data_IF_241138020618
#
_entry.id   IF_241138020618
#
_cell.length_a   1.000
_cell.length_b   1.000
_cell.length_c   1.000
_cell.angle_alpha   90.00
_cell.angle_beta   90.00
_cell.angle_gamma   90.00
#
_symmetry.space_group_name_H-M   'P 1'
#
loop_
_entity.id
_entity.type
_entity.pdbx_description
1 polymer ?
#
# COMPACT_ATOMS: atom_id res chain seq x y z
N UNK A 1 65.75 -1.72 16.49
CA UNK A 1 67.25 -1.20 15.74
C UNK A 1 66.89 -0.98 14.34
N UNK A 2 66.96 0.45 13.71
CA UNK A 2 67.09 0.86 12.08
C UNK A 2 68.11 0.39 11.31
N UNK A 3 67.74 -0.62 10.77
CA UNK A 3 68.47 -0.29 9.24
C UNK A 3 67.52 -0.69 8.20
N UNK A 4 67.50 -0.01 6.77
CA UNK A 4 66.70 -0.41 5.90
C UNK A 4 67.90 -0.64 4.75
N UNK A 5 67.25 -1.64 4.27
CA UNK A 5 67.43 -1.62 2.34
C UNK A 5 68.93 -2.25 2.31
N UNK A 6 68.83 -3.77 1.26
CA UNK A 6 69.05 -3.72 0.26
C UNK A 6 69.07 -4.67 -0.45
N UNK A 7 68.34 -4.83 -1.89
CA UNK A 7 68.39 -5.61 -3.50
C UNK A 7 69.14 -6.35 -3.81
N UNK A 8 68.97 -7.77 -3.73
CA UNK A 8 69.92 -8.83 -4.45
C UNK A 8 68.72 -10.16 -4.84
N UNK A 9 68.81 -10.60 -6.32
CA UNK A 9 67.82 -11.30 -6.70
C UNK A 9 68.47 -12.67 -6.55
N UNK A 10 67.98 -13.76 -6.63
CA UNK A 10 68.87 -15.32 -7.04
C UNK A 10 67.42 -16.25 -7.53
N UNK A 11 68.09 -16.30 -8.46
CA UNK A 11 67.16 -17.31 -9.24
C UNK A 11 67.66 -18.87 -8.61
N UNK A 12 66.30 -19.59 -8.67
CA UNK A 12 66.25 -21.18 -8.88
C UNK A 12 66.71 -21.81 -7.97
N UNK A 13 65.80 -22.77 -7.63
CA UNK A 13 65.66 -24.23 -7.26
C UNK A 13 64.45 -24.71 -6.62
N UNK A 14 63.58 -25.92 -7.24
CA UNK A 14 63.04 -27.06 -6.38
C UNK A 14 61.77 -26.77 -5.73
N UNK A 15 60.66 -27.51 -6.47
CA UNK A 15 59.30 -28.19 -5.29
C UNK A 15 58.71 -27.21 -4.96
N UNK A 16 57.62 -26.49 -5.64
CA UNK A 16 56.07 -25.94 -5.28
C UNK A 16 55.38 -26.81 -5.14
N UNK A 17 55.00 -27.79 -4.61
CA UNK A 17 53.66 -28.54 -4.10
C UNK A 17 52.61 -27.61 -4.50
N UNK A 18 51.51 -28.06 -6.02
CA UNK A 18 50.70 -27.26 -5.60
C UNK A 18 49.31 -27.37 -4.94
N UNK A 19 49.28 -26.24 -4.25
CA UNK A 19 48.78 -25.51 -3.69
C UNK A 19 47.78 -24.94 -4.63
N UNK A 20 46.59 -25.59 -5.39
CA UNK A 20 45.57 -24.80 -6.05
C UNK A 20 44.75 -24.01 -4.73
N UNK A 21 45.00 -22.49 -4.87
CA UNK A 21 45.08 -21.95 -4.39
C UNK A 21 43.40 -21.32 -5.15
N UNK A 22 41.89 -22.42 -4.78
CA UNK A 22 40.95 -21.35 -5.22
C UNK A 22 40.58 -20.29 -4.68
N UNK A 23 40.83 -19.33 -5.71
CA UNK A 23 40.40 -17.74 -4.84
C UNK A 23 39.01 -17.79 -5.41
N UNK A 24 37.38 -18.28 -4.59
CA UNK A 24 36.59 -18.06 -4.72
C UNK A 24 36.48 -16.49 -4.98
N UNK A 25 36.60 -16.05 -6.39
CA UNK A 25 36.00 -14.95 -6.58
C UNK A 25 34.82 -14.52 -5.56
N UNK A 26 34.82 -13.51 -4.70
CA UNK A 26 33.19 -13.38 -4.29
C UNK A 26 32.87 -12.39 -5.46
N UNK A 27 31.56 -12.94 -6.16
CA UNK A 27 30.62 -12.08 -6.96
C UNK A 27 30.36 -11.51 -6.35
N UNK A 28 30.84 -9.76 -7.05
CA UNK A 28 30.16 -8.78 -6.71
C UNK A 28 28.93 -8.53 -6.61
N UNK A 29 28.46 -8.21 -5.54
CA UNK A 29 26.86 -8.33 -5.42
C UNK A 29 26.41 -7.47 -6.54
N UNK A 30 24.97 -8.12 -7.01
CA UNK A 30 24.22 -6.99 -7.61
C UNK A 30 23.66 -6.09 -7.64
N UNK A 31 23.21 -4.79 -8.52
CA UNK A 31 22.61 -3.89 -8.23
C UNK A 31 21.16 -4.54 -7.15
N UNK A 32 20.65 -5.06 -7.54
CA UNK A 32 19.12 -5.49 -7.10
C UNK A 32 19.32 -6.32 -5.50
N UNK A 33 20.74 -7.09 -5.86
CA UNK A 33 20.89 -7.35 -4.33
C UNK A 33 21.56 -6.69 -3.25
N UNK A 34 21.82 -5.71 -3.62
CA UNK A 34 22.17 -4.30 -2.89
C UNK A 34 20.73 -3.63 -2.52
N UNK A 35 19.90 -2.90 -3.58
CA UNK A 35 18.99 -2.79 -3.00
C UNK A 35 17.53 -3.19 -2.24
N UNK A 36 17.89 -4.37 -2.38
CA UNK A 36 17.20 -5.42 -1.66
C UNK A 36 16.88 -5.48 -0.37
N UNK A 37 17.74 -5.34 -0.05
CA UNK A 37 18.75 -5.28 1.66
C UNK A 37 17.68 -4.17 2.63
N UNK A 38 16.93 -2.85 1.30
CA UNK A 38 16.54 -1.46 2.07
C UNK A 38 15.72 -1.55 1.56
N UNK A 39 15.46 -1.82 0.43
CA UNK A 39 14.01 -1.36 -0.27
C UNK A 39 12.99 -2.45 0.63
N UNK A 40 11.87 -2.14 0.17
CA UNK A 40 10.77 -2.74 1.04
C UNK A 40 9.58 -2.99 -0.74
N UNK A 41 9.41 -4.25 -1.26
CA UNK A 41 9.34 -4.57 -2.48
C UNK A 41 7.23 -4.84 -2.34
N UNK A 42 7.31 -5.07 -1.21
CA UNK A 42 5.78 -5.14 -0.57
C UNK A 42 5.07 -4.36 -0.71
N UNK A 43 5.64 -2.79 -0.85
CA UNK A 43 4.60 -1.40 -1.07
C UNK A 43 4.59 -1.51 -2.53
N UNK A 44 5.08 -2.08 -3.37
CA UNK A 44 4.55 -1.97 -4.88
C UNK A 44 3.23 -2.34 -4.82
N UNK A 45 2.96 -1.72 -5.72
CA UNK A 45 1.69 -2.10 -6.90
C UNK A 45 0.72 -3.33 -6.72
N UNK A 46 1.60 -4.23 -7.54
CA UNK A 46 1.72 -5.76 -7.60
C UNK A 46 2.22 -6.78 -6.86
N UNK A 47 2.60 -6.15 -5.49
CA UNK A 47 2.67 -6.99 -4.43
C UNK A 47 2.35 -7.99 -4.07
N UNK A 48 2.99 -9.34 -3.95
CA UNK A 48 1.85 -10.94 -3.14
C UNK A 48 1.08 -9.59 -1.70
N UNK A 49 1.55 -8.72 -0.82
CA UNK A 49 1.19 -8.59 0.04
C UNK A 49 -0.17 -7.37 -0.03
N UNK A 50 -0.29 -6.89 -1.31
CA UNK A 50 -0.90 -6.51 -2.09
C UNK A 50 -2.40 -7.22 -2.26
N UNK A 51 -1.78 -7.92 -2.85
CA UNK A 51 -2.90 -8.94 -3.25
C UNK A 51 -3.34 -9.43 -1.84
N UNK A 52 -2.99 -10.14 -1.17
CA UNK A 52 -3.27 -10.41 0.38
C UNK A 52 -4.02 -9.68 1.18
N UNK A 53 -3.94 -7.94 1.00
CA UNK A 53 -4.74 -7.44 0.91
C UNK A 53 -6.37 -7.02 0.39
N UNK A 54 -6.20 -7.86 -0.74
CA UNK A 54 -7.25 -7.61 -1.74
C UNK A 54 -7.61 -6.93 -2.35
N UNK A 55 -6.21 -5.79 -2.38
CA UNK A 55 -6.10 -4.31 -3.06
C UNK A 55 -6.14 -5.01 -4.86
N UNK A 56 -7.38 -3.87 -5.27
CA UNK A 56 -7.67 -4.30 -6.78
C UNK A 56 -7.58 -2.97 -7.81
N UNK A 57 -8.29 -2.90 -8.62
CA UNK A 57 -8.31 -1.78 -9.26
C UNK A 57 -9.64 -1.45 -9.47
N UNK A 58 -10.29 -0.24 -9.67
CA UNK A 58 -11.29 0.15 -9.73
C UNK A 58 -12.54 -0.90 -10.67
N UNK A 59 -13.52 -1.40 -10.18
CA UNK A 59 -14.49 -2.28 -10.83
C UNK A 59 -15.11 -0.71 -12.00
N UNK A 60 -15.22 -1.83 -13.15
CA UNK A 60 -15.85 -1.35 -14.23
C UNK A 60 -16.88 -0.03 -14.27
N UNK A 61 -16.82 0.53 -14.79
CA UNK A 61 -17.86 1.89 -14.61
C UNK A 61 -17.83 2.65 -13.12
N UNK A 62 -17.14 2.35 -12.38
CA UNK A 62 -16.75 2.87 -11.42
C UNK A 62 -15.90 4.21 -11.39
N UNK A 63 -15.97 5.44 -10.69
CA UNK A 63 -15.19 6.30 -10.45
C UNK A 63 -14.47 6.75 -11.56
N UNK A 64 -14.83 6.53 -12.94
CA UNK A 64 -14.80 6.67 -14.47
C UNK A 64 -13.97 8.29 -14.27
N UNK A 65 -15.21 9.22 -14.08
CA UNK A 65 -14.91 10.53 -14.39
C UNK A 65 -13.40 10.94 -13.05
N UNK A 66 -13.13 10.89 -12.22
CA UNK A 66 -12.21 10.90 -11.31
C UNK A 66 -10.89 10.47 -12.34
N UNK A 67 -10.88 9.22 -12.36
CA UNK A 67 -9.81 8.29 -13.23
C UNK A 67 -9.77 9.10 -14.58
N UNK A 68 -10.19 9.35 -15.89
CA UNK A 68 -10.42 10.10 -17.04
C UNK A 68 -9.41 11.81 -16.74
N UNK A 69 -9.88 12.12 -15.50
CA UNK A 69 -9.41 13.80 -14.70
C UNK A 69 -7.52 13.39 -14.44
N UNK A 70 -7.44 11.89 -13.73
CA UNK A 70 -6.14 11.75 -13.47
C UNK A 70 -5.00 11.12 -14.56
N UNK A 71 -6.01 10.66 -15.59
CA UNK A 71 -5.31 9.90 -16.97
C UNK A 71 -4.88 11.19 -17.73
N UNK A 72 -6.24 12.29 -17.74
CA UNK A 72 -6.05 13.83 -18.63
C UNK A 72 -4.53 14.59 -17.75
N UNK A 73 -4.70 14.93 -16.68
CA UNK A 73 -3.54 14.58 -15.69
C UNK A 73 -2.48 14.05 -15.92
N UNK A 74 -2.15 13.13 -16.23
CA UNK A 74 -1.37 12.39 -16.27
C UNK A 74 -0.32 12.65 -17.80
N UNK A 75 -1.07 12.52 -18.77
CA UNK A 75 -0.89 12.68 -20.28
C UNK A 75 -0.62 13.60 -20.31
N UNK A 76 -1.50 15.35 -20.44
CA UNK A 76 -1.42 16.68 -20.88
C UNK A 76 0.15 17.28 -20.08
N UNK A 77 0.73 17.32 -21.13
CA UNK A 77 2.22 18.11 -20.05
C UNK A 77 2.12 19.47 -20.18
N UNK A 78 1.18 19.94 -19.14
CA UNK A 78 0.59 20.97 -18.32
C UNK A 78 2.21 21.37 -17.31
N UNK A 79 2.03 22.56 -16.75
CA UNK A 79 3.10 23.11 -16.17
C UNK A 79 3.16 22.60 -14.30
N UNK A 80 1.96 21.25 -14.18
CA UNK A 80 1.77 20.66 -12.58
C UNK A 80 1.98 19.46 -13.09
N UNK A 81 3.22 19.08 -11.88
CA UNK A 81 3.75 17.54 -12.43
C UNK A 81 3.14 16.39 -11.30
N UNK A 82 2.17 17.53 -10.16
CA UNK A 82 2.20 17.07 -9.08
C UNK A 82 0.22 16.92 -9.04
N UNK A 83 -0.28 15.86 -9.03
CA UNK A 83 -1.96 15.62 -8.64
C UNK A 83 -1.84 14.52 -7.06
N UNK A 84 -2.70 15.34 -6.70
CA UNK A 84 -3.03 15.19 -5.23
C UNK A 84 -4.13 14.79 -5.22
N UNK A 85 -4.62 13.23 -4.77
CA UNK A 85 -5.96 12.67 -5.00
C UNK A 85 -6.40 12.82 -3.27
N UNK A 86 -7.75 13.70 -3.00
CA UNK A 86 -7.75 13.93 -1.42
C UNK A 86 -8.81 12.70 -1.32
N UNK A 87 -9.49 12.27 -0.11
CA UNK A 87 -11.01 12.19 -0.24
C UNK A 87 -10.76 11.78 1.38
N UNK A 88 -11.72 10.89 1.79
CA UNK A 88 -12.46 10.82 3.52
C UNK A 88 -11.39 8.94 3.46
N UNK A 89 -11.38 8.34 4.35
CA UNK A 89 -11.37 7.13 4.52
C UNK A 89 -12.39 6.15 3.87
N UNK A 90 -12.03 5.24 3.33
CA UNK A 90 -13.08 3.96 2.71
C UNK A 90 -13.60 4.50 1.21
N UNK A 91 -12.96 6.09 0.37
CA UNK A 91 -13.46 6.17 -0.01
C UNK A 91 -13.10 5.99 -1.99
N UNK A 92 -11.99 4.95 -1.94
CA UNK A 92 -11.69 4.08 -2.86
C UNK A 92 -10.05 4.70 -3.37
N UNK A 93 -9.52 5.63 -2.69
CA UNK A 93 -8.54 6.76 -3.35
C UNK A 93 -7.17 5.08 -3.62
N UNK A 94 -6.69 4.35 -2.70
CA UNK A 94 -5.81 3.43 -2.92
C UNK A 94 -6.38 2.53 -4.41
N UNK A 95 -7.75 2.03 -4.34
CA UNK A 95 -7.91 1.67 -5.70
C UNK A 95 -7.47 2.62 -6.54
N UNK A 96 -7.88 3.59 -6.69
CA UNK A 96 -7.54 4.46 -8.02
C UNK A 96 -6.62 4.62 -7.83
N UNK A 97 -5.32 4.72 -6.95
CA UNK A 97 -3.94 4.91 -7.42
C UNK A 97 -3.45 3.33 -8.24
N UNK A 98 -4.29 2.50 -7.45
CA UNK A 98 -4.26 1.13 -8.04
C UNK A 98 -3.99 1.04 -9.39
N UNK A 99 -5.25 1.71 -10.01
CA UNK A 99 -5.95 1.62 -11.24
C UNK A 99 -4.55 2.37 -12.01
N UNK A 100 -4.07 3.24 -11.54
CA UNK A 100 -3.41 4.45 -12.18
C UNK A 100 -2.05 3.83 -12.81
N UNK A 101 -1.38 3.30 -11.41
CA UNK A 101 0.33 1.90 -11.07
C UNK A 101 -0.25 1.24 -12.40
N UNK A 102 -0.80 0.41 -12.36
CA UNK A 102 -1.51 -0.51 -13.54
C UNK A 102 -1.43 -0.52 -15.22
N UNK A 103 -2.40 0.32 -15.22
CA UNK A 103 -2.21 1.73 -16.52
C UNK A 103 -0.96 1.78 -16.97
N UNK A 104 0.09 2.33 -16.41
CA UNK A 104 1.23 2.82 -16.78
C UNK A 104 2.53 2.02 -16.87
N UNK A 105 1.99 0.92 -16.40
CA UNK A 105 2.77 -0.88 -16.21
C UNK A 105 2.88 -0.70 -17.32
N UNK A 106 4.26 -1.40 -17.74
CA UNK A 106 4.59 -2.06 -19.23
C UNK A 106 4.02 -3.45 -19.36
N UNK A 107 3.77 -4.08 -18.23
CA UNK A 107 3.94 -5.69 -18.54
C UNK A 107 2.05 -5.70 -18.69
N UNK A 108 1.59 -4.90 -18.75
CA UNK A 108 -0.18 -4.63 -18.96
C UNK A 108 -0.01 -3.63 -20.02
N UNK A 109 0.75 -2.60 -20.54
CA UNK A 109 0.10 -1.92 -21.92
C UNK A 109 0.95 -1.53 -22.77
N UNK A 110 2.16 -2.58 -22.81
CA UNK A 110 3.20 -2.70 -23.53
C UNK A 110 4.28 -0.98 -23.74
N UNK A 111 4.04 0.18 -23.33
CA UNK A 111 4.63 1.09 -22.98
C UNK A 111 4.99 1.19 -21.45
N UNK A 112 6.26 1.13 -21.37
CA UNK A 112 6.70 1.65 -19.70
C UNK A 112 6.42 2.78 -19.25
N UNK A 113 5.34 3.54 -18.72
CA UNK A 113 5.71 4.84 -17.86
C UNK A 113 5.56 4.70 -16.84
N UNK A 114 5.30 4.03 -15.85
CA UNK A 114 5.09 3.63 -14.64
C UNK A 114 7.22 3.36 -13.85
N UNK A 115 7.32 4.62 -13.51
CA UNK A 115 8.76 4.54 -12.10
C UNK A 115 8.74 3.86 -11.37
N UNK A 116 7.99 4.29 -10.49
CA UNK A 116 7.38 3.49 -9.21
C UNK A 116 6.52 3.81 -8.56
N UNK A 117 5.94 2.74 -7.96
CA UNK A 117 4.80 2.59 -6.85
C UNK A 117 4.86 2.36 -5.59
N UNK A 118 4.68 3.26 -4.39
CA UNK A 118 4.50 3.00 -3.04
C UNK A 118 3.26 3.16 -2.37
N UNK A 119 2.71 2.02 -1.65
CA UNK A 119 1.60 2.29 -1.13
C UNK A 119 1.62 1.90 0.41
N UNK A 120 2.02 3.19 0.86
CA UNK A 120 2.47 3.08 2.49
C UNK A 120 0.85 2.59 3.37
N UNK A 121 0.92 1.89 4.52
CA UNK A 121 0.19 1.27 5.16
C UNK A 121 0.48 1.12 6.62
N UNK A 122 -0.10 1.65 7.82
CA UNK A 122 -0.23 1.40 9.11
C UNK A 122 -0.23 -0.05 9.34
N UNK A 123 -1.13 -0.93 8.74
CA UNK A 123 -1.28 -2.39 9.40
C UNK A 123 0.30 -2.95 8.83
N UNK A 124 1.18 -2.80 8.17
CA UNK A 124 2.50 -3.52 8.09
C UNK A 124 3.74 -2.33 8.33
N UNK A 125 4.77 -2.41 9.20
CA UNK A 125 5.48 -1.74 10.35
C UNK A 125 6.48 -1.01 8.91
N UNK A 126 6.86 -2.36 8.25
CA UNK A 126 7.85 -1.67 6.97
C UNK A 126 7.42 -0.75 5.91
N UNK A 127 6.30 -0.64 5.60
CA UNK A 127 4.88 0.27 4.50
C UNK A 127 4.66 1.55 5.12
N UNK A 128 4.57 1.45 6.29
CA UNK A 128 4.70 3.07 7.37
C UNK A 128 5.96 3.47 7.61
N UNK A 129 7.39 2.74 7.09
CA UNK A 129 8.55 3.54 7.00
C UNK A 129 8.84 3.83 6.18
N UNK A 130 8.96 5.20 5.94
CA UNK A 130 9.66 6.10 4.64
C UNK A 130 10.86 6.10 4.39
N UNK A 131 11.29 5.34 5.45
CA UNK A 131 13.46 5.08 4.93
C UNK A 131 13.28 4.09 3.93
N UNK A 132 12.31 3.42 3.52
CA UNK A 132 12.30 2.78 2.64
C UNK A 132 11.94 3.01 1.26
N UNK A 133 11.47 3.91 1.17
CA UNK A 133 10.92 4.74 0.47
C UNK A 133 11.99 5.43 -1.00
N UNK A 134 13.14 5.48 -0.74
CA UNK A 134 14.24 5.72 -2.19
C UNK A 134 14.92 4.57 -2.29
N UNK A 135 14.85 3.59 -1.57
CA UNK A 135 16.22 2.15 -2.08
C UNK A 135 14.56 1.35 -3.01
N UNK A 136 13.20 1.31 -2.67
CA UNK A 136 12.44 1.28 -3.30
C UNK A 136 12.35 1.66 -4.60
N UNK A 137 12.55 3.36 -4.37
CA UNK A 137 12.29 3.82 -5.91
C UNK A 137 13.45 3.58 -6.80
N UNK A 138 14.63 3.19 -6.28
CA UNK A 138 15.75 3.27 -7.01
C UNK A 138 16.20 1.84 -7.41
N UNK A 139 15.27 0.68 -6.77
CA UNK A 139 14.63 -1.20 -7.35
C UNK A 139 13.88 -0.93 -8.87
N UNK A 140 12.91 -0.10 -8.54
CA UNK A 140 11.43 -0.03 -9.47
C UNK A 140 12.12 0.77 -10.63
N UNK A 141 12.34 2.10 -10.47
CA UNK A 141 13.34 2.49 -11.46
C UNK A 141 14.59 1.91 -12.37
N UNK A 142 15.06 1.02 -11.71
CA UNK A 142 16.33 0.17 -12.15
C UNK A 142 15.58 -1.37 -13.27
N UNK A 143 14.50 -1.43 -12.87
CA UNK A 143 13.45 -2.16 -13.56
C UNK A 143 12.76 -1.80 -14.70
N UNK A 144 12.15 -0.47 -14.53
CA UNK A 144 12.14 0.29 -15.75
C UNK A 144 12.34 0.99 -16.27
N UNK A 145 13.64 1.27 -15.93
CA UNK A 145 15.03 2.11 -16.71
C UNK A 145 15.89 1.20 -17.12
N UNK A 146 16.49 0.36 -17.59
CA UNK A 146 17.38 -0.46 -17.30
C UNK A 146 18.87 -0.06 -17.63
N UNK A 147 18.70 0.96 -18.67
CA UNK A 147 20.03 2.46 -18.76
C UNK A 147 20.41 3.17 -17.44
N UNK A 148 19.54 3.09 -16.21
CA UNK A 148 19.96 3.40 -14.73
C UNK A 148 20.78 2.53 -14.05
N UNK A 149 20.82 1.22 -14.75
CA UNK A 149 21.39 0.22 -13.51
C UNK A 149 23.00 0.30 -13.24
N UNK A 150 23.56 0.88 -14.21
CA UNK A 150 25.20 0.72 -14.54
C UNK A 150 25.79 1.98 -13.49
N UNK A 151 25.05 3.20 -14.12
CA UNK A 151 25.26 4.19 -13.17
C UNK A 151 25.25 4.57 -11.42
N UNK A 152 23.87 3.62 -11.38
CA UNK A 152 23.37 3.50 -9.65
C UNK A 152 24.16 2.17 -9.23
N UNK A 153 24.97 1.56 -9.81
CA UNK A 153 25.36 0.75 -9.27
C UNK A 153 26.61 0.83 -8.97
N UNK A 154 27.47 1.96 -9.80
CA UNK A 154 28.92 2.73 -9.93
C UNK A 154 28.43 3.33 -7.87
N UNK A 155 27.32 4.29 -7.99
CA UNK A 155 27.23 5.17 -7.02
C UNK A 155 27.09 4.62 -5.27
N UNK A 156 26.79 2.90 -5.47
CA UNK A 156 26.25 1.99 -4.33
C UNK A 156 27.60 1.65 -4.33
N UNK A 157 28.82 1.30 -4.95
CA UNK A 157 29.61 0.86 -4.86
C UNK A 157 30.81 1.85 -4.27
N UNK A 158 30.31 2.85 -4.59
CA UNK A 158 31.28 4.34 -4.07
C UNK A 158 30.90 4.59 -2.49
N UNK A 159 29.65 4.15 -2.30
CA UNK A 159 28.92 4.87 -0.71
C UNK A 159 28.09 3.68 -0.84
N UNK A 160 28.28 2.28 0.08
CA UNK A 160 27.39 1.51 0.31
C UNK A 160 26.46 1.93 1.66
N UNK A 161 26.61 2.56 2.34
CA UNK A 161 25.66 3.73 3.09
C UNK A 161 24.45 4.52 3.11
N UNK A 162 24.87 4.82 1.56
CA UNK A 162 23.84 5.80 1.28
C UNK A 162 22.40 5.91 1.83
N UNK A 163 21.85 4.05 1.71
CA UNK A 163 20.69 4.19 2.23
C UNK A 163 20.51 4.44 3.81
N UNK A 164 21.47 4.38 4.49
CA UNK A 164 21.10 4.61 5.91
C UNK A 164 21.59 6.32 5.90
N UNK A 165 21.51 7.19 5.05
CA UNK A 165 21.77 9.00 4.57
C UNK A 165 20.65 9.77 5.20
N UNK A 166 21.01 10.86 5.05
CA UNK A 166 19.80 11.54 4.72
C UNK A 166 18.93 11.59 3.82
N UNK A 167 17.62 11.75 3.50
CA UNK A 167 16.75 11.55 2.02
C UNK A 167 16.86 12.45 1.47
N UNK A 168 17.16 13.83 1.12
CA UNK A 168 18.28 14.51 0.11
C UNK A 168 19.12 13.76 -0.09
N UNK A 169 20.51 13.30 0.22
CA UNK A 169 21.01 11.99 0.13
C UNK A 169 20.69 11.06 -0.99
N UNK A 170 19.50 10.34 0.01
CA UNK A 170 19.59 9.21 -0.75
C UNK A 170 18.75 9.36 -1.58
N UNK A 171 18.01 10.01 -2.51
CA UNK A 171 17.18 10.52 -3.75
C UNK A 171 17.89 11.27 -4.92
N UNK A 172 19.09 12.26 -4.37
CA UNK A 172 19.78 12.89 -5.18
C UNK A 172 21.33 11.32 -5.71
N UNK A 173 21.59 10.72 -4.85
CA UNK A 173 22.91 9.79 -4.81
C UNK A 173 21.98 8.39 -5.96
N UNK A 174 20.76 8.41 -5.08
CA UNK A 174 19.84 6.90 -6.18
C UNK A 174 19.21 7.08 -7.01
N UNK A 175 18.44 8.13 -7.50
CA UNK A 175 17.56 8.36 -8.23
C UNK A 175 17.93 9.47 -9.09
N UNK A 176 17.86 10.83 -8.33
CA UNK A 176 18.14 12.34 -9.31
C UNK A 176 19.40 12.24 -10.30
N UNK A 177 20.75 11.87 -9.37
CA UNK A 177 21.89 12.03 -10.81
C UNK A 177 21.61 11.25 -11.45
N UNK A 178 20.65 10.23 -11.62
CA UNK A 178 20.67 9.05 -12.63
C UNK A 178 20.05 9.15 -13.84
N UNK A 179 18.83 9.75 -13.62
CA UNK A 179 17.59 10.31 -14.15
C UNK A 179 17.97 11.20 -14.66
N UNK A 180 18.91 12.42 -14.63
CA UNK A 180 19.60 13.43 -15.38
C UNK A 180 20.35 12.84 -16.66
N UNK A 181 20.67 11.78 -16.65
CA UNK A 181 21.60 10.84 -17.95
C UNK A 181 20.16 10.25 -18.59
N UNK A 182 19.32 10.30 -18.84
CA UNK A 182 17.75 9.66 -19.54
C UNK A 182 16.47 11.17 -19.83
N UNK A 183 17.26 12.18 -19.48
CA UNK A 183 15.80 13.33 -19.76
C UNK A 183 15.41 13.27 -21.01
N UNK A 184 15.73 12.70 -21.93
CA UNK A 184 15.05 12.60 -23.35
C UNK A 184 14.07 11.90 -23.02
N UNK A 185 13.54 11.17 -22.21
CA UNK A 185 12.07 9.98 -22.04
C UNK A 185 11.23 11.19 -22.01
N UNK A 186 9.72 10.25 -22.27
CA UNK A 186 8.80 10.59 -22.02
C UNK A 186 8.19 10.93 -20.67
N UNK A 187 7.25 11.27 -20.21
CA UNK A 187 7.21 11.84 -19.00
C UNK A 187 6.66 10.46 -18.37
N UNK A 188 7.63 9.84 -16.96
CA UNK A 188 7.03 8.64 -15.75
C UNK A 188 6.11 8.93 -14.98
N UNK A 189 5.23 7.69 -14.51
CA UNK A 189 4.56 8.39 -13.54
C UNK A 189 4.84 7.54 -12.13
N UNK A 190 4.30 8.42 -10.88
CA UNK A 190 5.24 8.01 -10.06
C UNK A 190 3.94 8.27 -9.27
N UNK A 191 3.65 6.89 -8.25
CA UNK A 191 2.23 6.75 -7.61
C UNK A 191 2.99 6.52 -6.12
N UNK A 192 2.72 7.45 -5.25
CA UNK A 192 2.80 6.94 -4.05
C UNK A 192 1.32 7.52 -2.68
N UNK A 193 0.81 6.36 -2.59
CA UNK A 193 -0.54 6.43 -2.15
C UNK A 193 -0.38 6.00 -0.77
N UNK A 194 -1.75 6.78 0.15
CA UNK A 194 -1.51 7.34 1.73
C UNK A 194 -0.37 7.98 2.31
N UNK A 195 0.11 8.64 1.94
CA UNK A 195 0.72 9.98 2.64
C UNK A 195 0.34 9.91 4.20
N UNK A 196 -1.02 9.98 4.52
CA UNK A 196 -1.40 10.01 5.96
C UNK A 196 -1.13 8.67 7.35
N UNK A 197 -0.53 7.46 6.24
CA UNK A 197 0.02 5.87 6.50
C UNK A 197 1.55 6.38 6.73
N UNK A 198 2.35 6.76 6.39
CA UNK A 198 3.37 7.00 7.00
C UNK A 198 3.77 7.21 8.30
N UNK A 199 4.45 6.24 9.00
CA UNK A 199 4.94 7.04 10.27
C UNK A 199 5.36 8.19 10.83
N UNK A 200 5.60 8.89 10.27
CA UNK A 200 6.35 10.30 10.02
C UNK A 200 6.30 11.99 9.83
N UNK A 201 5.08 12.44 10.18
CA UNK A 201 5.17 13.61 9.37
C UNK A 201 6.15 14.20 9.07
N UNK A 202 7.27 14.69 9.94
CA UNK A 202 8.54 15.58 9.38
C UNK A 202 8.95 14.84 7.88
N UNK A 203 8.94 13.43 8.40
CA UNK A 203 9.56 13.07 7.02
C UNK A 203 8.88 13.21 5.61
N UNK A 204 7.32 12.96 6.50
CA UNK A 204 6.37 13.32 5.07
C UNK A 204 6.52 14.70 4.14
N UNK A 205 6.87 15.68 4.94
CA UNK A 205 7.39 16.88 4.69
C UNK A 205 8.23 16.92 4.03
N UNK A 206 9.64 16.62 4.83
CA UNK A 206 10.75 16.61 3.48
C UNK A 206 10.78 15.74 2.68
N UNK A 207 9.96 14.29 2.19
CA UNK A 207 9.69 13.71 1.01
C UNK A 207 9.10 14.44 0.47
N UNK A 208 7.90 15.20 0.41
CA UNK A 208 7.50 15.91 -0.53
C UNK A 208 8.03 17.06 -1.33
N UNK A 209 8.46 18.08 0.06
CA UNK A 209 9.44 19.39 -0.53
C UNK A 209 10.73 18.31 -1.65
N UNK A 210 11.05 17.63 -1.15
CA UNK A 210 12.03 16.87 -1.96
C UNK A 210 11.96 16.50 -3.52
N UNK A 211 11.01 15.77 -3.37
CA UNK A 211 10.41 15.58 -4.76
C UNK A 211 9.88 16.67 -5.73
N UNK A 212 8.89 16.90 -5.01
CA UNK A 212 8.59 18.27 -5.70
C UNK A 212 9.43 19.22 -6.44
N UNK A 213 10.62 19.72 -5.58
CA UNK A 213 11.42 20.43 -5.58
C UNK A 213 12.58 19.53 -7.00
N UNK A 214 12.24 18.61 -7.20
CA UNK A 214 13.35 18.31 -8.13
C UNK A 214 13.07 18.31 -9.33
N UNK A 215 11.20 17.67 -9.05
CA UNK A 215 10.53 17.58 -10.89
C UNK A 215 10.71 18.92 -11.52
N UNK A 216 11.13 19.53 -11.78
CA UNK A 216 11.74 20.81 -12.57
C UNK A 216 13.06 19.84 -13.76
N UNK A 217 13.48 19.75 -12.53
CA UNK A 217 15.23 18.55 -13.60
C UNK A 217 14.36 16.88 -13.94
N UNK A 218 13.13 16.49 -13.80
CA UNK A 218 13.25 15.19 -13.59
C UNK A 218 12.20 14.90 -14.75
N UNK A 219 12.25 13.84 -15.41
CA UNK A 219 10.84 13.45 -16.18
C UNK A 219 9.79 12.52 -15.53
N UNK A 220 9.48 13.48 -13.91
CA UNK A 220 8.15 12.51 -13.45
C UNK A 220 7.28 13.31 -13.26
N UNK A 221 6.00 12.64 -13.01
CA UNK A 221 5.00 13.35 -12.33
C UNK A 221 4.11 12.60 -11.30
N UNK A 222 3.64 12.79 -10.62
CA UNK A 222 3.43 12.21 -9.20
C UNK A 222 2.41 12.54 -8.91
N UNK A 223 1.48 10.97 -8.62
CA UNK A 223 0.17 10.99 -8.22
C UNK A 223 0.40 10.67 -6.09
N UNK A 224 0.38 11.73 -5.64
CA UNK A 224 0.21 11.48 -4.37
C UNK A 224 -1.14 11.35 -4.08
N UNK A 225 -1.67 10.44 -2.92
CA UNK A 225 -2.97 10.36 -2.11
C UNK A 225 -2.93 10.24 -0.84
N UNK A 226 -4.17 10.80 -0.31
CA UNK A 226 -4.06 11.03 1.38
C UNK A 226 -5.65 11.45 2.19
N UNK A 227 -5.89 11.40 2.92
CA UNK A 227 -6.42 11.68 3.85
C UNK A 227 -6.86 12.98 3.63
N UNK A 228 -7.61 13.81 4.23
CA UNK A 228 -7.56 15.37 4.34
C UNK A 228 -6.97 16.24 5.81
N UNK A 229 -6.03 15.64 6.05
CA UNK A 229 -4.86 16.20 7.26
C UNK A 229 -4.69 17.34 7.01
N UNK A 230 -4.73 18.12 8.66
CA UNK A 230 -4.13 19.51 8.59
C UNK A 230 -2.79 19.89 8.04
N UNK A 231 -2.01 19.22 8.29
CA UNK A 231 -0.63 18.79 8.41
C UNK A 231 -0.30 18.98 6.47
N UNK A 232 -0.87 18.09 5.77
CA UNK A 232 -0.63 18.10 4.48
C UNK A 232 -1.37 19.05 3.65
N UNK A 233 -2.48 19.64 4.14
CA UNK A 233 -2.96 20.58 3.20
C UNK A 233 -2.12 21.88 3.26
N UNK A 234 -1.84 21.80 4.95
CA UNK A 234 -0.68 23.10 5.04
C UNK A 234 0.50 22.86 4.04
N UNK A 235 1.00 21.79 4.08
CA UNK A 235 2.53 21.11 3.26
C UNK A 235 2.09 21.67 1.72
N UNK A 236 0.75 20.93 0.91
CA UNK A 236 0.19 21.25 -0.56
C UNK A 236 0.12 22.70 -0.50
N UNK A 237 -0.48 23.82 0.00
CA UNK A 237 -0.69 25.32 0.35
C UNK A 237 0.50 25.95 0.20
N UNK A 238 1.78 25.22 0.80
CA UNK A 238 2.93 25.99 0.98
C UNK A 238 3.61 26.17 -0.93
N UNK A 239 4.13 27.61 -0.48
CA UNK A 239 4.75 28.66 -1.48
C UNK A 239 5.56 27.74 -2.86
N UNK A 240 5.98 26.43 -2.02
CA UNK A 240 7.04 25.89 -3.13
C UNK A 240 6.18 25.15 -4.13
N UNK A 241 5.14 24.63 -4.10
CA UNK A 241 4.12 23.16 -4.40
C UNK A 241 2.77 23.52 -4.83
N UNK A 242 2.19 24.95 -4.17
CA UNK A 242 0.74 24.98 -4.79
C UNK A 242 0.89 25.24 -6.11
N UNK A 243 1.64 26.21 -6.78
CA UNK A 243 1.75 26.44 -8.52
C UNK A 243 1.35 25.07 -9.04
N UNK A 244 2.27 24.15 -8.35
CA UNK A 244 2.70 22.74 -9.27
C UNK A 244 1.74 21.94 -8.87
N UNK A 245 0.63 21.77 -8.30
CA UNK A 245 -0.74 20.92 -7.75
C UNK A 245 -1.76 20.82 -8.90
N UNK A 246 -1.81 20.00 -9.40
CA UNK A 246 -3.58 19.76 -9.57
C UNK A 246 -4.01 18.75 -8.53
N UNK A 247 -5.00 19.13 -7.32
CA UNK A 247 -6.02 18.79 -6.67
C UNK A 247 -7.16 18.47 -6.77
N UNK A 248 -7.40 16.54 -6.59
CA UNK A 248 -8.63 16.58 -6.87
C UNK A 248 -9.24 15.36 -5.91
N UNK A 249 -10.43 16.18 -5.33
CA UNK A 249 -11.13 16.16 -3.92
C UNK A 249 -12.30 15.14 -4.10
N UNK A 250 -12.46 13.86 -3.49
CA UNK A 250 -13.21 12.90 -3.83
C UNK A 250 -14.56 13.45 -3.41
N UNK A 251 -14.72 14.30 -2.58
CA UNK A 251 -15.78 14.95 -2.00
C UNK A 251 -16.41 15.73 -3.20
N UNK A 252 -16.19 15.91 -4.22
CA UNK A 252 -16.36 16.67 -5.30
C UNK A 252 -16.87 16.11 -6.87
N UNK A 253 -17.37 14.26 -6.49
CA UNK A 253 -17.23 13.86 -6.71
C UNK A 253 -18.47 12.70 -6.40
N UNK A 254 -20.01 12.54 -6.52
CA UNK A 254 -21.05 11.84 -5.96
C UNK A 254 -20.23 10.23 -6.58
N UNK A 255 -20.41 9.56 -5.71
CA UNK A 255 -19.97 7.99 -5.80
C UNK A 255 -21.55 7.61 -5.54
N UNK A 256 -22.71 7.73 -5.10
CA UNK A 256 -23.60 6.89 -4.70
C UNK A 256 -24.28 6.15 -5.39
N UNK A 257 -24.40 6.55 -7.63
CA UNK A 257 -24.45 5.48 -8.14
C UNK A 257 -23.20 4.45 -8.64
N UNK A 258 -22.11 5.02 -7.97
CA UNK A 258 -20.94 4.25 -8.22
C UNK A 258 -21.13 2.56 -6.96
N UNK A 259 -21.34 3.17 -6.04
CA UNK A 259 -21.27 2.57 -4.56
C UNK A 259 -22.84 1.36 -5.11
N UNK A 260 -23.80 2.14 -5.64
CA UNK A 260 -24.93 1.19 -5.76
C UNK A 260 -24.70 -0.06 -6.91
N UNK A 261 -23.86 0.39 -7.68
CA UNK A 261 -23.66 -0.75 -8.75
C UNK A 261 -22.48 -1.36 -8.24
N UNK A 262 -21.41 -1.60 -7.18
CA UNK A 262 -20.92 -1.86 -6.80
C UNK A 262 -21.42 -2.83 -5.82
N UNK A 263 -22.22 -2.47 -5.03
CA UNK A 263 -23.17 -3.13 -4.20
C UNK A 263 -24.07 -4.41 -4.92
N UNK A 264 -25.12 -3.78 -6.02
CA UNK A 264 -25.37 -4.42 -6.77
C UNK A 264 -24.69 -5.82 -7.46
N UNK A 265 -23.48 -5.46 -8.16
CA UNK A 265 -22.73 -6.80 -8.57
C UNK A 265 -22.20 -7.78 -7.21
N UNK A 266 -21.85 -6.97 -6.26
CA UNK A 266 -21.38 -7.91 -5.12
C UNK A 266 -22.30 -8.73 -4.54
N UNK A 267 -23.53 -8.07 -4.29
CA UNK A 267 -24.91 -8.85 -3.66
C UNK A 267 -25.42 -9.80 -4.66
N UNK A 268 -24.93 -9.93 -5.94
CA UNK A 268 -25.64 -10.70 -6.93
C UNK A 268 -24.37 -11.83 -6.91
N UNK A 269 -23.30 -11.24 -6.91
CA UNK A 269 -22.09 -12.72 -7.17
C UNK A 269 -22.90 -13.42 -5.71
N UNK A 270 -22.75 -12.94 -4.44
CA UNK A 270 -23.48 -13.39 -2.87
C UNK A 270 -24.78 -14.45 -3.46
N UNK A 271 -25.57 -13.48 -4.02
CA UNK A 271 -26.63 -14.41 -4.33
C UNK A 271 -26.91 -15.80 -5.13
N UNK A 272 -25.84 -16.12 -6.30
CA UNK A 272 -25.54 -16.96 -6.98
C UNK A 272 -24.68 -17.89 -6.44
N UNK A 273 -23.46 -17.64 -5.08
CA UNK A 273 -23.20 -18.61 -4.65
C UNK A 273 -23.73 -18.94 -3.60
N UNK A 274 -24.47 -18.59 -2.53
CA UNK A 274 -25.58 -19.05 -1.64
C UNK A 274 -26.50 -19.50 -1.62
N UNK A 275 -27.31 -19.70 -3.28
CA UNK A 275 -28.43 -20.35 -4.12
C UNK A 275 -29.57 -19.57 -3.22
N UNK A 276 -29.75 -18.73 -3.12
CA UNK A 276 -30.57 -16.95 -2.98
C UNK A 276 -31.73 -17.07 -4.38
N UNK A 277 -32.80 -17.13 -3.78
CA UNK A 277 -33.82 -16.91 -5.35
C UNK A 277 -33.94 -15.55 -5.76
N UNK A 278 -34.16 -15.11 -6.97
CA UNK A 278 -34.43 -14.01 -7.60
C UNK A 278 -35.50 -13.35 -7.72
N UNK A 279 -35.86 -12.20 -7.73
CA UNK A 279 -35.06 -10.65 -7.28
C UNK A 279 -34.13 -11.08 -5.98
N UNK A 280 -33.13 -11.04 -5.14
CA UNK A 280 -32.63 -10.45 -4.18
C UNK A 280 -31.17 -9.78 -4.24
N UNK A 281 -30.90 -8.74 -3.83
CA UNK A 281 -31.96 -8.23 -2.87
C UNK A 281 -33.15 -7.63 -4.17
N UNK A 282 -33.85 -6.92 -3.68
CA UNK A 282 -34.85 -5.63 -4.26
C UNK A 282 -34.15 -4.77 -4.42
N UNK A 283 -34.51 -3.55 -5.92
CA UNK A 283 -34.09 -2.78 -6.15
C UNK A 283 -34.31 -1.68 -5.08
N UNK A 284 -34.98 -1.50 -4.03
CA UNK A 284 -35.25 -0.76 -3.25
C UNK A 284 -34.14 -0.97 -2.06
N UNK A 285 -34.23 -2.09 -1.85
CA UNK A 285 -33.16 -2.11 -0.63
C UNK A 285 -31.65 -2.16 -0.97
N UNK A 286 -31.24 -2.40 -2.06
CA UNK A 286 -30.12 -1.67 -2.91
C UNK A 286 -29.93 -0.34 -3.04
N UNK A 287 -31.17 0.27 -2.87
CA UNK A 287 -31.22 1.98 -3.12
C UNK A 287 -30.86 2.16 -1.84
N UNK A 288 -31.75 1.84 -0.93
CA UNK A 288 -31.23 2.28 0.54
C UNK A 288 -30.15 1.89 1.30
N UNK A 289 -29.30 0.96 0.84
CA UNK A 289 -28.43 0.46 1.58
C UNK A 289 -27.15 1.48 0.60
N UNK A 290 -27.33 1.39 -0.23
CA UNK A 290 -26.04 2.70 -1.03
C UNK A 290 -26.57 4.09 -0.59
N UNK A 291 -27.40 4.32 0.34
CA UNK A 291 -27.78 5.63 0.78
C UNK A 291 -27.41 5.60 2.21
N UNK A 292 -27.34 4.62 2.50
CA UNK A 292 -26.62 3.82 4.24
C UNK A 292 -25.63 4.37 3.96
N UNK A 293 -24.72 3.69 3.07
CA UNK A 293 -23.07 3.88 2.83
C UNK A 293 -22.61 5.34 2.81
N UNK A 294 -23.26 6.28 2.60
CA UNK A 294 -22.83 8.16 2.53
C UNK A 294 -21.87 8.11 1.20
N UNK A 295 -21.79 6.99 0.33
CA UNK A 295 -20.86 7.34 -0.86
C UNK A 295 -19.31 6.84 -0.27
N UNK A 296 -19.12 5.90 0.60
CA UNK A 296 -17.93 5.19 0.82
C UNK A 296 -18.09 3.53 0.75
N UNK A 297 -16.80 3.26 -0.72
CA UNK A 297 -16.93 2.24 -0.72
C UNK A 297 -16.70 0.94 0.21
N UNK A 298 -15.66 1.50 1.17
CA UNK A 298 -15.69 0.73 2.42
C UNK A 298 -16.68 -0.02 3.15
N UNK A 299 -17.91 0.67 3.34
CA UNK A 299 -19.17 0.19 3.92
C UNK A 299 -19.55 -0.72 3.17
N UNK A 300 -19.86 -0.84 1.19
CA UNK A 300 -20.36 -1.59 0.73
C UNK A 300 -19.60 -3.37 0.52
N UNK A 301 -18.07 -2.81 0.68
CA UNK A 301 -17.53 -4.13 0.37
C UNK A 301 -17.54 -4.78 1.95
N UNK A 302 -17.75 -3.82 2.79
CA UNK A 302 -17.68 -4.78 4.11
C UNK A 302 -19.28 -5.60 4.38
N UNK A 303 -20.25 -4.19 3.99
CA UNK A 303 -21.97 -5.11 4.13
C UNK A 303 -21.59 -6.30 2.93
N UNK A 304 -21.17 -6.37 1.96
CA UNK A 304 -20.92 -7.23 1.16
C UNK A 304 -19.91 -8.42 1.87
N UNK A 305 -19.24 -8.74 1.98
CA UNK A 305 -18.28 -9.96 3.14
C UNK A 305 -19.13 -9.91 3.83
N UNK A 306 -19.57 -9.02 4.77
CA UNK A 306 -20.86 -9.54 6.27
C UNK A 306 -22.22 -10.52 5.85
N UNK A 307 -22.84 -9.92 4.35
CA UNK A 307 -23.66 -10.56 4.25
C UNK A 307 -24.01 -12.17 3.50
N UNK A 308 -22.44 -11.99 2.93
CA UNK A 308 -21.58 -13.49 2.33
C UNK A 308 -21.24 -14.45 2.62
N UNK A 309 -20.92 -13.72 3.76
CA UNK A 309 -19.97 -14.69 4.85
C UNK A 309 -21.19 -15.89 4.87
N UNK A 310 -19.89 -17.50 5.16
CA UNK A 310 -21.14 -18.51 4.97
C UNK A 310 -21.33 -19.04 6.36
N UNK A 311 -20.69 -18.60 7.86
CA UNK A 311 -21.42 -18.65 8.85
C UNK A 311 -23.03 -17.96 9.10
N UNK A 312 -22.87 -17.39 8.00
CA UNK A 312 -24.42 -16.23 8.39
C UNK A 312 -25.67 -16.70 7.25
N UNK A 313 -26.88 -16.20 8.34
CA UNK A 313 -27.59 -16.03 7.03
C UNK A 313 -27.68 -14.98 6.28
N UNK A 314 -27.67 -14.83 4.88
CA UNK A 314 -27.06 -13.66 4.11
C UNK A 314 -28.81 -12.65 4.47
N UNK A 315 -30.22 -13.30 4.33
CA UNK A 315 -31.52 -12.73 4.18
C UNK A 315 -31.33 -12.15 5.75
N UNK A 316 -31.07 -12.70 6.55
CA UNK A 316 -30.83 -12.13 8.58
C UNK A 316 -30.18 -10.76 8.39
N UNK A 317 -28.99 -10.78 7.55
CA UNK A 317 -27.97 -9.74 8.17
C UNK A 317 -28.09 -8.90 7.16
N UNK A 318 -28.90 -8.90 5.68
CA UNK A 318 -29.60 -7.89 5.08
C UNK A 318 -30.26 -6.82 5.75
N UNK A 319 -30.87 -7.62 6.38
CA UNK A 319 -32.45 -7.30 7.20
C UNK A 319 -31.84 -6.29 7.92
N UNK A 320 -30.95 -6.80 8.90
CA UNK A 320 -30.08 -6.06 10.13
C UNK A 320 -29.54 -4.73 9.44
N UNK A 321 -28.30 -5.07 8.14
CA UNK A 321 -27.88 -4.17 8.07
C UNK A 321 -28.84 -3.24 7.41
N UNK A 322 -30.23 -2.96 6.73
CA UNK A 322 -31.14 -2.13 6.67
C UNK A 322 -32.05 -2.01 7.52
N UNK A 323 -32.12 -2.42 8.76
CA UNK A 323 -32.83 -1.57 9.92
C UNK A 323 -31.74 -0.72 10.71
N UNK A 324 -30.39 -1.07 10.66
CA UNK A 324 -29.33 -0.68 11.23
C UNK A 324 -29.42 1.31 11.16
N UNK A 325 -28.33 2.33 11.69
CA UNK A 325 -28.28 3.47 10.93
C UNK A 325 -27.05 3.41 9.87
N UNK A 326 -27.50 4.92 9.34
CA UNK A 326 -26.58 5.17 8.45
C UNK A 326 -25.08 5.17 8.53
N UNK A 327 -24.31 4.93 7.86
CA UNK A 327 -22.76 5.14 7.93
C UNK A 327 -22.04 3.96 8.43
N UNK A 328 -20.43 4.01 8.62
CA UNK A 328 -19.67 2.93 8.52
C UNK A 328 -19.79 2.17 9.89
N UNK A 329 -19.59 3.48 10.89
CA UNK A 329 -19.95 2.87 12.72
C UNK A 329 -20.55 2.01 12.86
N UNK A 330 -21.68 2.01 12.25
CA UNK A 330 -23.28 1.04 12.61
C UNK A 330 -23.18 -0.37 11.89
N UNK A 331 -22.41 0.01 10.91
CA UNK A 331 -21.84 -1.17 10.07
C UNK A 331 -21.35 -2.28 10.96
N UNK A 332 -20.27 -1.58 11.04
CA UNK A 332 -19.41 -1.92 12.62
C UNK A 332 -19.84 -2.67 13.49
N UNK A 333 -20.39 -1.97 13.81
CA UNK A 333 -21.50 -2.22 15.19
C UNK A 333 -22.23 -3.83 15.14
N UNK A 334 -22.97 -3.69 13.89
CA UNK A 334 -23.41 -5.18 13.71
C UNK A 334 -23.06 -5.90 13.47
N UNK A 335 -21.54 -6.04 12.79
CA UNK A 335 -20.30 -7.32 12.44
C UNK A 335 -20.36 -7.44 14.18
N UNK A 336 -20.00 -6.31 14.93
CA UNK A 336 -19.05 -6.85 16.25
C UNK A 336 -20.36 -7.63 17.20
N UNK A 337 -22.07 -7.09 17.10
CA UNK A 337 -23.27 -7.46 17.36
C UNK A 337 -22.83 -8.99 16.82
N UNK A 338 -23.36 -9.67 15.73
CA UNK A 338 -22.98 -10.57 15.33
C UNK A 338 -21.87 -11.69 16.36
N UNK A 339 -20.88 -11.03 16.15
CA UNK A 339 -20.06 -11.85 16.61
C UNK A 339 -19.96 -12.20 17.86
N UNK A 340 -20.36 -11.42 18.69
CA UNK A 340 -21.17 -11.56 20.41
C UNK A 340 -20.92 -12.99 20.73
N UNK A 341 -21.76 -13.70 19.63
CA UNK A 341 -22.09 -14.74 19.50
C UNK A 341 -21.53 -15.47 19.63
N UNK A 342 -19.71 -15.66 19.11
CA UNK A 342 -19.32 -16.52 19.67
C UNK A 342 -18.33 -16.96 20.82
N UNK A 343 -18.00 -17.86 21.31
CA UNK A 343 -16.98 -17.63 22.67
C UNK A 343 -16.29 -17.08 22.55
N UNK A 344 -15.52 -16.88 23.85
CA UNK A 344 -14.09 -16.06 23.69
C UNK A 344 -14.12 -14.74 22.92
N UNK A 345 -15.25 -13.82 22.14
CA UNK A 345 -15.10 -12.82 21.41
C UNK A 345 -14.93 -11.90 21.82
N UNK A 346 -14.96 -11.58 22.79
CA UNK A 346 -14.66 -10.29 23.23
C UNK A 346 -13.44 -10.11 24.17
N UNK A 347 -12.86 -10.98 24.70
CA UNK A 347 -11.85 -11.33 25.04
C UNK A 347 -10.39 -11.65 23.94
N UNK A 348 -10.75 -11.88 23.30
CA UNK A 348 -10.20 -12.26 21.88
C UNK A 348 -9.78 -11.02 21.10
N UNK A 349 -11.06 -10.24 20.68
CA UNK A 349 -11.08 -9.22 20.04
C UNK A 349 -10.31 -8.24 21.16
N UNK A 350 -10.87 -7.85 22.63
CA UNK A 350 -9.97 -6.71 23.14
C UNK A 350 -8.30 -7.41 22.82
N UNK A 351 -8.22 -8.15 23.08
CA UNK A 351 -7.00 -8.38 22.73
C UNK A 351 -5.78 -7.99 21.63
N UNK A 352 -6.45 -8.50 20.31
CA UNK A 352 -6.09 -7.79 18.90
C UNK A 352 -5.94 -5.94 19.14
N UNK A 353 -7.20 -5.82 19.21
CA UNK A 353 -7.13 -3.71 19.69
C UNK A 353 -5.97 -3.50 20.73
N UNK A 354 -5.75 -4.14 21.74
CA UNK A 354 -4.82 -3.63 22.59
C UNK A 354 -3.22 -3.85 22.39
N UNK A 355 -2.97 -5.65 21.40
CA UNK A 355 -1.67 -5.07 20.95
C UNK A 355 -1.17 -4.66 19.85
N UNK A 356 -2.13 -3.39 19.58
CA UNK A 356 -2.19 -2.62 18.47
C UNK A 356 -0.93 -2.59 17.40
N UNK A 357 -0.20 -4.30 16.93
CA UNK A 357 0.51 -4.62 15.81
C UNK A 357 0.12 -6.10 15.55
N UNK A 358 -1.01 -6.22 15.15
CA UNK A 358 -1.62 -7.36 14.55
C UNK A 358 -0.90 -8.66 14.91
N UNK A 359 -1.36 -9.30 16.37
CA UNK A 359 -0.71 -9.83 16.63
C UNK A 359 -1.15 -11.71 15.99
N UNK A 360 0.54 -12.06 16.29
CA UNK A 360 0.78 -13.51 15.61
C UNK A 360 -0.70 -14.23 16.15
N UNK A 361 -1.18 -14.97 15.45
CA UNK A 361 -2.28 -15.66 15.85
C UNK A 361 -2.24 -16.92 16.50
N UNK A 362 -0.73 -17.58 16.99
CA UNK A 362 -0.34 -18.75 17.26
C UNK A 362 0.17 -18.43 18.68
N UNK A 363 0.46 -17.26 18.85
CA UNK A 363 1.08 -16.12 20.39
C UNK A 363 -0.46 -16.15 21.07
N UNK A 364 -1.68 -16.33 20.80
CA UNK A 364 -2.85 -15.45 21.06
C UNK A 364 -3.26 -16.63 22.31
N UNK A 365 -3.52 -17.95 22.21
CA UNK A 365 -3.95 -18.88 22.88
C UNK A 365 -3.09 -19.04 23.91
N UNK A 366 -1.69 -19.22 23.98
CA UNK A 366 -0.90 -18.25 25.14
C UNK A 366 -1.01 -17.40 26.29
N UNK A 367 -1.42 -16.30 25.69
CA UNK A 367 -1.65 -15.03 26.25
C UNK A 367 -3.03 -15.18 26.78
N UNK A 368 -3.90 -15.61 26.43
CA UNK A 368 -5.51 -15.48 26.64
C UNK A 368 -5.90 -16.72 27.31
N UNK A 369 -5.24 -18.00 27.69
CA UNK A 369 -5.54 -18.96 28.86
C UNK A 369 -6.04 -19.95 27.92
N UNK A 370 -6.36 -19.82 26.47
CA UNK A 370 -7.71 -20.54 25.56
C UNK A 370 -6.72 -21.80 24.82
N UNK A 371 -7.10 -23.04 24.62
CA UNK A 371 -6.71 -24.43 24.36
C UNK A 371 -6.22 -24.50 23.31
N UNK A 372 -6.45 -23.64 22.02
CA UNK A 372 -5.67 -23.62 20.78
C UNK A 372 -5.78 -22.38 19.94
N UNK A 373 -4.92 -22.18 18.50
CA UNK A 373 -5.32 -21.17 17.74
C UNK A 373 -6.66 -21.11 17.05
N UNK A 374 -7.66 -22.46 16.97
CA UNK A 374 -8.65 -22.97 16.48
C UNK A 374 -9.66 -21.99 17.16
N UNK A 375 -9.47 -21.93 18.72
CA UNK A 375 -10.46 -21.34 19.57
C UNK A 375 -9.93 -19.92 19.07
N UNK A 376 -9.26 -19.11 18.89
CA UNK A 376 -9.15 -17.83 18.49
C UNK A 376 -9.85 -17.76 17.21
N UNK A 377 -9.51 -18.34 16.32
CA UNK A 377 -10.10 -18.25 14.68
C UNK A 377 -11.96 -18.50 14.66
N UNK A 378 -12.39 -19.22 16.25
CA UNK A 378 -13.71 -19.65 16.08
C UNK A 378 -14.01 -18.70 16.59
N UNK A 379 -13.59 -17.77 17.47
CA UNK A 379 -14.05 -16.14 18.28
C UNK A 379 -14.06 -15.76 17.47
N UNK A 380 -12.92 -15.03 16.83
CA UNK A 380 -12.96 -14.58 15.28
C UNK A 380 -14.21 -14.38 14.57
N UNK A 381 -14.64 -15.56 14.36
CA UNK A 381 -15.24 -15.90 13.01
C UNK A 381 -16.82 -14.88 12.57
N UNK A 382 -17.37 -14.22 13.42
CA UNK A 382 -18.16 -13.32 13.42
C UNK A 382 -17.69 -12.10 12.21
N UNK A 383 -16.38 -11.83 12.95
CA UNK A 383 -15.63 -10.69 12.05
C UNK A 383 -15.08 -10.78 10.79
N UNK A 384 -15.25 -11.95 9.90
CA UNK A 384 -14.54 -12.16 8.47
C UNK A 384 -14.94 -10.61 7.46
N UNK A 385 -15.90 -9.95 7.82
CA UNK A 385 -16.04 -8.80 7.01
C UNK A 385 -15.16 -7.65 7.09
N UNK A 386 -14.44 -7.93 8.86
CA UNK A 386 -14.00 -6.49 9.37
C UNK A 386 -12.30 -6.92 9.42
N UNK A 387 -11.99 -8.20 9.86
CA UNK A 387 -10.95 -8.68 9.78
C UNK A 387 -10.12 -10.07 9.11
N UNK A 388 -8.75 -9.91 8.41
CA UNK A 388 -8.31 -10.95 8.13
C UNK A 388 -8.00 -12.12 9.16
N UNK A 389 -8.11 -12.84 9.02
CA UNK A 389 -8.02 -14.11 9.81
C UNK A 389 -7.65 -14.96 9.28
N UNK A 390 -5.63 -15.14 9.37
CA UNK A 390 -5.16 -16.45 8.56
C UNK A 390 -5.73 -17.55 9.28
N UNK A 391 -5.18 -18.39 8.43
CA UNK A 391 -5.26 -19.93 7.77
C UNK A 391 -3.79 -20.51 8.46
N UNK A 392 -2.67 -19.60 8.19
CA UNK A 392 -1.35 -20.14 8.91
C UNK A 392 -1.44 -19.85 10.36
N UNK A 393 -1.02 -20.19 11.39
CA UNK A 393 0.08 -19.96 12.67
C UNK A 393 0.70 -19.18 12.80
N UNK A 394 1.67 -18.99 11.60
CA UNK A 394 2.78 -17.88 11.93
C UNK A 394 2.45 -16.80 11.69
N UNK A 395 0.98 -16.14 10.94
CA UNK A 395 0.71 -15.14 10.31
C UNK A 395 -0.55 -14.77 11.17
N UNK A 396 -0.63 -13.38 11.33
CA UNK A 396 -1.06 -12.13 11.86
C UNK A 396 -2.64 -12.06 12.25
N UNK A 397 -3.29 -11.28 12.74
CA UNK A 397 -4.96 -11.10 12.84
C UNK A 397 -4.59 -9.56 12.43
N UNK A 398 -5.24 -8.89 11.55
CA UNK A 398 -5.18 -7.79 10.92
C UNK A 398 -6.93 -7.21 10.60
N UNK A 399 -6.67 -6.22 11.00
CA UNK A 399 -8.19 -5.16 10.15
C UNK A 399 -7.70 -5.56 8.85
N UNK A 400 -8.96 -5.59 7.88
CA UNK A 400 -8.93 -4.93 6.18
C UNK A 400 -8.53 -3.42 6.19
N UNK A 401 -8.89 -2.54 7.06
CA UNK A 401 -9.45 -1.05 7.01
C UNK A 401 -8.90 -0.40 8.22
N UNK A 402 -8.41 0.65 7.94
CA UNK A 402 -7.77 1.17 9.25
C UNK A 402 -8.80 1.78 9.72
N UNK A 403 -9.97 2.45 9.35
CA UNK A 403 -11.07 2.78 9.53
C UNK A 403 -11.72 1.91 10.65
N UNK A 404 -11.58 0.88 10.69
CA UNK A 404 -12.21 -0.05 12.01
C UNK A 404 -11.06 0.06 13.09
N UNK A 405 -9.73 0.17 13.23
CA UNK A 405 -8.74 1.09 14.08
C UNK A 405 -9.45 2.63 14.64
N UNK A 406 -9.99 2.87 13.60
CA UNK A 406 -9.85 4.67 14.42
C UNK A 406 -11.56 4.36 15.37
N UNK A 407 -12.05 3.49 14.65
CA UNK A 407 -13.72 2.87 15.39
C UNK A 407 -13.36 2.45 17.18
N UNK A 408 -12.76 1.36 16.69
CA UNK A 408 -12.33 0.95 18.09
C UNK A 408 -11.47 1.04 19.08
N UNK A 409 -10.20 2.23 18.84
CA UNK A 409 -9.74 3.18 19.46
C UNK A 409 -10.36 4.70 19.87
N UNK A 410 -11.39 4.98 19.32
CA UNK A 410 -12.26 6.53 19.66
C UNK A 410 -13.43 5.94 20.74
N UNK A 411 -13.24 6.22 21.81
CA UNK A 411 -14.63 6.02 22.65
C UNK A 411 -15.60 6.84 22.81
N UNK A 412 -15.67 8.06 21.69
CA UNK A 412 -16.68 8.98 21.57
C UNK A 412 -17.43 8.01 20.26
N UNK A 413 -17.21 7.14 19.81
CA UNK A 413 -17.47 6.35 18.30
C UNK A 413 -18.35 4.80 18.69
#
# INVERSE_FOLDING_TARGET
MNAEIHDSTFRNVGDISSHNTIIYGSKLPSLFDTLERYANLNAAYHSIERQDEEASICQESTRETVLRKIVEWAENGNERPVCWLVGPAGSGKSTIAHTIAQRYDKEENGQNSLAFSFFFSRRHRDRSDVSKLFPTFAYQLACAVPRVQQPMLAALMKDPAVSHQRFELQFRKLIGDHVLLIRSISPMIVVIDGLDECGSRVHVEELIQLLVGALPKLPFRILFTSRPEAYLKEIFAGPSIINKITRISLRDFDALHDVYNYLYLGLENVRRIRNLPSPWPSAADLQALAEKSESIFIYASTLIKFVGDEYGQPQKRLQDALKAHKGLDSLFEQVLIDAKEYPSFSIVLGAVVVLRGSPNIGALPQLLQLDSTEDIRLALRGCLSILLIPDSDDDYVRPYHTSLLDFLNDPSR
#
